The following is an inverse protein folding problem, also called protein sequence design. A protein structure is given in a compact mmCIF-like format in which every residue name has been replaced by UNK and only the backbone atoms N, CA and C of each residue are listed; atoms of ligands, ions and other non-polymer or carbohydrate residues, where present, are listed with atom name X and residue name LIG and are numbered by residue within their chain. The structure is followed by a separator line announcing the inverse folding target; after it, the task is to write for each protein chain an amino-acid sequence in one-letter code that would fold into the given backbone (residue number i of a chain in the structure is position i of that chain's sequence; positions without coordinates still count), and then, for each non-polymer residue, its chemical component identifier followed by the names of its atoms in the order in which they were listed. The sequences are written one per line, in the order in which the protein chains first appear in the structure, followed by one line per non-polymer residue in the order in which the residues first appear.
data_IF_702094948006
#
_entry.id   IF_702094948006
#
_cell.length_a   1.000
_cell.length_b   1.000
_cell.length_c   1.000
_cell.angle_alpha   90.00
_cell.angle_beta   90.00
_cell.angle_gamma   90.00
#
_symmetry.space_group_name_H-M   'P 1'
#
loop_
_entity.id
_entity.type
_entity.pdbx_description
1 polymer ?
#
# COMPACT_ATOMS: atom_id res chain seq x y z
N UNK A 1 10.93 12.16 40.55
CA UNK A 1 12.11 13.66 39.62
C UNK A 1 10.76 13.49 37.95
N UNK A 2 9.97 14.19 37.89
CA UNK A 2 8.93 15.05 36.79
C UNK A 2 9.64 15.14 35.73
N UNK A 3 10.20 14.31 34.80
CA UNK A 3 10.64 14.69 33.42
C UNK A 3 10.11 15.23 32.33
N UNK A 4 9.21 16.28 32.56
CA UNK A 4 9.16 17.31 31.18
C UNK A 4 8.61 16.34 29.96
N UNK A 5 7.21 16.05 30.19
CA UNK A 5 6.65 15.82 29.07
C UNK A 5 6.97 16.76 27.71
N UNK A 6 7.17 16.65 26.55
CA UNK A 6 7.58 17.55 26.03
C UNK A 6 6.02 18.40 24.82
N UNK A 7 5.72 19.11 25.08
CA UNK A 7 4.03 19.32 24.63
C UNK A 7 4.30 19.30 22.88
N UNK A 8 4.29 18.13 22.67
CA UNK A 8 3.84 17.87 21.30
C UNK A 8 2.87 18.66 20.35
N UNK A 9 3.38 19.13 19.66
CA UNK A 9 2.48 20.28 18.73
C UNK A 9 1.33 19.22 18.23
N UNK A 10 -0.09 19.97 18.28
CA UNK A 10 -1.60 19.80 17.95
C UNK A 10 -1.25 18.66 16.22
N UNK A 11 -0.66 18.79 15.47
CA UNK A 11 0.00 18.02 14.61
C UNK A 11 0.64 16.73 14.47
N UNK A 12 1.95 17.01 15.70
CA UNK A 12 2.69 15.89 15.96
C UNK A 12 2.19 15.03 16.77
N UNK A 13 1.55 15.66 17.65
CA UNK A 13 0.59 14.43 18.09
C UNK A 13 -0.43 13.50 17.46
N UNK A 14 -1.14 14.36 17.00
CA UNK A 14 -2.27 13.55 15.65
C UNK A 14 -1.45 12.81 14.71
N UNK A 15 -0.17 12.97 14.28
CA UNK A 15 0.85 12.31 13.40
C UNK A 15 1.32 10.47 14.71
N UNK A 16 1.59 10.77 15.86
CA UNK A 16 1.84 10.03 16.75
C UNK A 16 0.89 8.90 16.55
N UNK A 17 -0.52 9.45 17.07
CA UNK A 17 -1.43 8.91 17.32
C UNK A 17 -2.10 8.01 15.85
N UNK A 18 -1.84 8.38 15.08
CA UNK A 18 -1.82 7.32 13.84
C UNK A 18 -0.48 6.57 13.50
N UNK A 19 0.51 6.33 13.82
CA UNK A 19 1.47 5.40 14.34
C UNK A 19 1.20 4.61 14.98
N UNK A 20 0.67 4.88 16.42
CA UNK A 20 0.60 3.69 17.22
C UNK A 20 -0.71 2.91 16.62
N UNK A 21 -1.83 3.91 16.30
CA UNK A 21 -3.19 3.10 15.81
C UNK A 21 -2.60 2.33 14.49
N UNK A 22 -1.77 2.11 13.96
CA UNK A 22 -1.41 1.50 13.15
C UNK A 22 -1.06 0.16 13.37
N UNK A 23 -0.24 0.53 14.71
CA UNK A 23 1.00 -1.28 14.93
C UNK A 23 -0.56 -1.66 15.87
N UNK A 24 -1.36 -1.26 16.08
CA UNK A 24 -3.11 -1.85 16.91
C UNK A 24 -3.64 -2.68 15.55
N UNK A 25 -4.17 -1.57 14.49
CA UNK A 25 -4.76 -2.30 13.22
C UNK A 25 -3.80 -3.38 13.00
N UNK A 26 -2.73 -2.92 12.23
CA UNK A 26 -2.15 -3.71 11.63
C UNK A 26 -2.53 -5.97 12.64
N UNK A 27 -2.02 -5.99 13.38
CA UNK A 27 -2.28 -6.43 14.59
C UNK A 27 -4.19 -6.87 14.86
N UNK A 28 -4.62 -6.27 15.10
CA UNK A 28 -6.02 -6.93 15.67
C UNK A 28 -7.08 -5.86 14.22
N UNK A 29 -8.04 -6.79 13.33
CA UNK A 29 -8.72 -6.13 12.77
C UNK A 29 -9.37 -5.03 12.87
N UNK A 30 -10.08 -3.87 11.90
CA UNK A 30 -10.81 -2.63 12.10
C UNK A 30 -11.75 -3.27 13.14
N UNK A 31 -12.28 -4.09 12.81
CA UNK A 31 -13.83 -4.87 13.76
C UNK A 31 -12.99 -5.28 15.43
N UNK A 32 -12.24 -5.79 15.49
CA UNK A 32 -11.45 -6.59 16.80
C UNK A 32 -10.97 -5.29 17.40
N UNK A 33 -10.28 -4.06 17.06
CA UNK A 33 -9.58 -3.19 17.82
C UNK A 33 -9.96 -2.66 18.63
N UNK A 34 -10.20 -2.10 19.91
CA UNK A 34 -10.86 -1.56 20.79
C UNK A 34 -10.53 0.33 21.17
N UNK A 35 -11.73 1.05 21.09
CA UNK A 35 -11.19 2.44 21.59
C UNK A 35 -10.07 2.77 22.75
N UNK A 36 -10.50 2.04 23.90
CA UNK A 36 -9.43 1.63 25.14
C UNK A 36 -7.99 1.02 24.96
N UNK A 37 -8.00 0.08 23.76
CA UNK A 37 -6.36 -0.07 23.29
C UNK A 37 -5.74 1.28 22.28
N UNK A 38 -6.49 1.58 21.51
CA UNK A 38 -5.84 2.87 20.60
C UNK A 38 -5.52 3.54 21.31
N UNK A 39 -6.17 4.17 22.55
CA UNK A 39 -6.21 5.70 23.47
C UNK A 39 -4.84 4.96 24.28
N UNK A 40 -4.56 3.83 24.46
CA UNK A 40 -3.28 3.50 25.57
C UNK A 40 -2.14 3.35 24.73
N UNK A 41 -2.09 2.54 23.64
CA UNK A 41 -1.17 2.68 22.52
C UNK A 41 -0.71 3.95 22.19
N UNK A 42 -1.78 4.70 22.37
CA UNK A 42 -1.61 6.27 21.76
C UNK A 42 -1.11 7.18 22.79
N UNK A 43 -0.93 6.65 24.07
CA UNK A 43 0.08 7.65 25.53
C UNK A 43 -1.34 8.66 25.54
N UNK A 44 -3.00 8.31 25.50
CA UNK A 44 -4.01 9.64 25.33
C UNK A 44 -5.22 8.70 26.24
N UNK A 45 -5.97 9.49 26.79
CA UNK A 45 -7.30 9.08 27.09
C UNK A 45 -8.83 9.13 25.54
N UNK A 46 -9.64 7.92 26.01
CA UNK A 46 -10.67 8.18 24.48
C UNK A 46 -10.97 9.32 24.40
N UNK A 47 -11.24 9.99 25.40
CA UNK A 47 -12.26 11.20 25.53
C UNK A 47 -10.99 11.82 24.52
N UNK A 48 -9.86 12.38 24.73
CA UNK A 48 -8.65 12.79 23.67
C UNK A 48 -8.53 12.29 22.53
N UNK A 49 -8.68 10.91 22.05
CA UNK A 49 -8.75 10.16 20.99
C UNK A 49 -10.22 10.76 20.32
N UNK A 50 -11.23 10.49 20.83
CA UNK A 50 -12.14 11.36 19.93
C UNK A 50 -12.23 12.63 19.38
N UNK A 51 -11.83 13.48 20.54
CA UNK A 51 -10.83 15.00 20.27
C UNK A 51 -10.69 15.39 19.13
N UNK A 52 -9.27 14.15 18.78
CA UNK A 52 -8.36 13.95 17.56
C UNK A 52 -9.05 14.05 16.61
N UNK A 53 -10.02 12.51 16.19
CA UNK A 53 -10.46 12.23 15.19
C UNK A 53 -11.77 12.11 15.18
N UNK A 54 -12.89 12.13 16.18
CA UNK A 54 -14.43 11.96 16.48
C UNK A 54 -14.91 10.30 16.48
N UNK A 55 -13.98 9.22 15.61
CA UNK A 55 -14.90 8.28 15.49
C UNK A 55 -13.49 7.78 15.26
N UNK A 56 -13.70 6.15 15.69
CA UNK A 56 -12.63 5.43 15.71
C UNK A 56 -12.66 5.03 14.07
N UNK A 57 -13.51 4.90 13.37
CA UNK A 57 -13.63 4.83 11.84
C UNK A 57 -12.37 6.33 10.83
N UNK A 58 -12.72 7.50 11.72
CA UNK A 58 -11.90 8.32 10.90
C UNK A 58 -10.12 8.21 11.60
N UNK A 59 -10.12 8.18 12.46
CA UNK A 59 -8.66 6.97 12.54
C UNK A 59 -8.51 6.16 11.73
N UNK A 60 -9.38 5.10 11.63
CA UNK A 60 -8.63 4.14 10.92
C UNK A 60 -8.23 4.74 9.27
N UNK A 61 -9.26 5.43 8.63
CA UNK A 61 -9.37 6.75 7.17
C UNK A 61 -7.99 6.91 7.40
N UNK A 62 -7.92 7.70 8.66
CA UNK A 62 -6.50 8.60 8.66
C UNK A 62 -5.36 7.56 8.51
N UNK A 63 -5.47 6.11 9.19
CA UNK A 63 -4.44 4.85 9.28
C UNK A 63 -4.16 4.66 7.53
N UNK A 64 -5.19 4.12 7.29
CA UNK A 64 -5.37 3.60 5.85
C UNK A 64 -4.27 4.57 4.88
N UNK A 65 -4.82 6.06 4.51
CA UNK A 65 -4.52 7.29 3.99
C UNK A 65 -3.14 7.00 4.24
N UNK A 66 -2.33 7.20 5.39
CA UNK A 66 -1.15 7.39 5.58
C UNK A 66 -0.35 6.56 5.65
N UNK A 67 -0.15 5.50 5.66
CA UNK A 67 0.23 3.90 5.46
C UNK A 67 0.53 3.73 4.03
N UNK A 68 -0.54 4.39 2.93
CA UNK A 68 -0.96 4.51 1.64
C UNK A 68 0.27 5.12 0.55
N UNK A 69 0.07 6.32 1.68
CA UNK A 69 0.88 7.45 0.94
C UNK A 69 1.98 7.78 0.50
N UNK A 70 2.87 7.21 1.35
CA UNK A 70 4.57 7.12 0.86
C UNK A 70 4.47 5.85 0.16
N UNK A 71 4.26 4.94 -0.06
CA UNK A 71 3.70 3.95 -1.21
C UNK A 71 3.80 4.51 -2.51
N UNK A 72 2.60 5.28 -2.39
CA UNK A 72 1.96 5.75 -3.83
C UNK A 72 3.07 6.94 -4.51
N UNK A 73 3.02 8.17 -3.38
CA UNK A 73 4.54 8.65 -3.97
C UNK A 73 5.27 8.26 -4.36
N UNK A 74 5.91 7.34 -4.04
CA UNK A 74 7.46 6.79 -4.82
C UNK A 74 6.70 5.77 -5.64
N UNK A 75 5.83 5.01 -6.27
CA UNK A 75 5.38 4.28 -7.22
C UNK A 75 4.74 5.35 -8.57
N UNK A 76 4.41 6.87 -8.25
CA UNK A 76 3.75 7.46 -9.12
C UNK A 76 5.24 8.26 -9.56
N UNK A 77 6.02 8.44 -8.87
CA UNK A 77 7.06 8.83 -9.31
C UNK A 77 7.93 7.82 -9.80
N UNK A 78 8.50 6.88 -9.75
CA UNK A 78 8.73 5.58 -10.61
C UNK A 78 8.06 5.72 -12.25
N UNK A 79 6.75 4.92 -12.10
CA UNK A 79 6.04 5.51 -12.98
C UNK A 79 6.18 6.66 -14.34
N UNK A 80 6.38 7.75 -13.77
CA UNK A 80 6.74 8.87 -14.38
C UNK A 80 8.38 8.96 -14.85
N UNK A 81 9.46 8.66 -14.19
CA UNK A 81 10.67 8.72 -14.24
C UNK A 81 11.49 7.46 -15.09
N UNK A 82 10.93 6.30 -15.13
CA UNK A 82 11.61 5.14 -15.74
C UNK A 82 11.09 4.39 -17.19
N UNK A 83 9.65 5.29 -17.74
CA UNK A 83 8.96 4.96 -18.85
C UNK A 83 9.65 4.54 -20.05
N UNK A 84 10.94 5.35 -20.45
CA UNK A 84 11.07 5.78 -21.71
C UNK A 84 12.71 4.60 -22.45
N UNK A 85 12.75 3.65 -21.32
CA UNK A 85 13.87 2.42 -22.49
C UNK A 85 13.90 1.35 -22.04
N UNK A 86 13.26 0.82 -20.73
CA UNK A 86 13.44 -0.54 -20.61
C UNK A 86 11.57 -0.61 -19.57
N UNK A 87 10.69 -1.33 -20.03
CA UNK A 87 9.50 -1.44 -19.41
C UNK A 87 9.93 -3.06 -18.50
N UNK A 88 10.87 -3.56 -18.78
CA UNK A 88 11.06 -4.91 -17.21
C UNK A 88 11.78 -4.55 -15.96
N UNK A 89 12.42 -3.23 -16.47
CA UNK A 89 13.22 -2.70 -15.41
C UNK A 89 12.36 -1.26 -14.38
N UNK A 90 11.30 -0.94 -15.66
CA UNK A 90 10.12 -0.37 -14.46
C UNK A 90 9.14 -0.79 -13.64
N UNK A 91 8.83 -2.08 -14.30
CA UNK A 91 7.97 -2.99 -13.77
C UNK A 91 8.29 -3.83 -12.41
N UNK A 92 10.02 -3.85 -12.90
CA UNK A 92 10.65 -4.67 -11.61
C UNK A 92 11.10 -4.13 -10.65
N UNK A 93 10.99 -2.60 -10.81
CA UNK A 93 11.63 -1.78 -9.78
C UNK A 93 9.73 -0.96 -8.53
N UNK A 94 9.09 -1.01 -9.28
CA UNK A 94 8.04 -0.83 -8.53
C UNK A 94 7.40 -1.98 -7.83
N UNK A 95 7.61 -3.21 -8.27
CA UNK A 95 7.32 -4.31 -7.39
C UNK A 95 8.56 -4.44 -6.13
N UNK A 96 9.83 -3.77 -6.18
CA UNK A 96 11.08 -4.31 -6.02
C UNK A 96 10.90 -3.09 -4.70
N UNK A 97 10.21 -2.38 -4.93
CA UNK A 97 9.91 -0.88 -3.99
C UNK A 97 8.73 -1.40 -3.08
N UNK A 98 7.71 -1.96 -3.38
CA UNK A 98 6.49 -2.06 -2.88
C UNK A 98 7.59 -3.70 -1.72
N UNK A 99 7.77 -4.49 -2.41
CA UNK A 99 8.72 -5.38 -1.79
C UNK A 99 9.23 -4.59 -0.64
N UNK A 100 10.23 -3.73 -0.71
CA UNK A 100 11.01 -2.84 0.53
C UNK A 100 10.19 -2.46 1.66
N UNK A 101 9.20 -1.57 0.89
CA UNK A 101 8.20 -1.39 1.31
C UNK A 101 7.51 -2.70 2.54
N UNK A 102 7.00 -3.40 2.33
CA UNK A 102 6.72 -4.66 3.28
C UNK A 102 7.40 -4.71 3.71
N UNK A 103 8.62 -4.97 3.62
CA UNK A 103 9.73 -5.79 4.63
C UNK A 103 10.37 -4.34 5.94
N UNK A 104 10.25 -2.97 5.34
CA UNK A 104 11.04 -2.03 5.89
C UNK A 104 9.29 -1.64 7.20
N UNK A 105 8.34 -1.83 6.56
CA UNK A 105 7.13 -1.24 7.79
C UNK A 105 6.17 -2.42 7.79
N UNK A 106 5.90 -3.34 7.90
CA UNK A 106 4.91 -4.57 7.58
C UNK A 106 3.43 -4.24 8.20
N UNK A 107 3.48 -3.35 8.77
CA UNK A 107 1.93 -2.66 9.13
C UNK A 107 1.92 -1.87 8.26
N UNK A 108 2.14 -1.18 7.53
CA UNK A 108 1.39 -1.01 6.75
C UNK A 108 0.42 -1.61 5.54
N UNK A 109 1.22 -2.83 5.57
CA UNK A 109 1.07 -3.60 4.11
C UNK A 109 -0.22 -4.44 5.39
N UNK A 110 -0.14 -4.64 6.26
CA UNK A 110 -0.96 -5.51 6.77
C UNK A 110 -2.68 -5.10 7.09
N UNK A 111 -2.51 -3.50 7.42
CA UNK A 111 -3.13 -2.49 7.60
C UNK A 111 -4.22 -2.41 5.70
N UNK A 112 -3.08 -2.29 5.43
CA UNK A 112 -3.99 -2.95 3.42
C UNK A 112 -4.24 -3.86 3.27
N UNK A 113 -4.29 -5.05 4.06
CA UNK A 113 -4.40 -6.28 3.85
C UNK A 113 -6.04 -6.13 4.23
N UNK A 114 -6.21 -5.91 5.86
CA UNK A 114 -7.34 -5.73 6.73
C UNK A 114 -8.44 -5.08 5.98
N UNK A 115 -7.84 -3.76 5.43
CA UNK A 115 -8.91 -3.06 5.15
C UNK A 115 -9.73 -3.47 3.49
N UNK A 116 -8.87 -4.40 2.89
CA UNK A 116 -9.73 -5.01 1.83
C UNK A 116 -11.06 -6.03 2.48
N UNK A 117 -10.69 -6.69 3.60
CA UNK A 117 -12.25 -7.30 4.06
C UNK A 117 -12.93 -6.51 5.21
N UNK A 118 -13.09 -5.00 5.48
CA UNK A 118 -13.48 -4.24 5.81
C UNK A 118 -14.42 -3.19 4.83
N UNK A 119 -14.45 -3.72 3.72
CA UNK A 119 -15.45 -3.25 2.69
C UNK A 119 -17.10 -3.13 2.98
N UNK A 120 -17.86 -3.66 3.86
CA UNK A 120 -18.84 -3.29 4.10
C UNK A 120 -19.35 -2.41 4.84
N UNK A 121 -18.11 -1.12 5.23
CA UNK A 121 -17.96 0.35 5.28
C UNK A 121 -18.34 1.00 4.57
N UNK A 122 -19.21 1.23 3.71
CA UNK A 122 -18.92 2.72 2.41
C UNK A 122 -17.71 3.59 1.97
N UNK A 123 -17.49 4.15 3.51
CA UNK A 123 -15.72 4.89 3.85
C UNK A 123 -14.79 4.62 3.24
N UNK A 124 -14.66 3.48 4.02
CA UNK A 124 -13.48 2.18 3.75
C UNK A 124 -13.74 1.67 2.56
N UNK A 125 -15.10 1.28 1.75
CA UNK A 125 -14.67 0.99 0.29
C UNK A 125 -14.38 2.45 -0.36
N UNK A 126 -14.72 3.17 -0.19
CA UNK A 126 -14.19 4.27 -1.10
C UNK A 126 -13.08 4.57 -0.90
N UNK A 127 -12.39 4.80 0.01
CA UNK A 127 -11.06 4.93 0.12
C UNK A 127 -10.42 3.82 -0.07
N UNK A 128 -10.42 2.90 0.05
CA UNK A 128 -9.47 1.40 -0.97
C UNK A 128 -9.52 0.93 -2.57
N UNK A 129 -11.13 1.19 -3.04
CA UNK A 129 -11.23 1.91 -3.93
C UNK A 129 -10.39 3.09 -4.66
N UNK A 130 -10.85 4.10 -4.60
CA UNK A 130 -9.72 4.93 -4.74
C UNK A 130 -8.68 4.90 -4.91
N UNK A 131 -7.63 4.12 -3.83
CA UNK A 131 -6.21 3.93 -4.02
C UNK A 131 -6.07 2.58 -5.08
N UNK A 132 -6.47 1.69 -5.00
CA UNK A 132 -6.56 0.81 -6.16
C UNK A 132 -6.69 1.43 -7.59
N UNK A 133 -7.78 2.52 -7.88
CA UNK A 133 -7.96 3.02 -9.06
C UNK A 133 -6.60 3.52 -9.55
N UNK A 134 -6.06 4.28 -8.47
CA UNK A 134 -4.78 5.32 -8.81
C UNK A 134 -3.75 4.36 -8.93
N UNK A 135 -3.66 2.77 -8.49
CA UNK A 135 -2.32 2.55 -8.89
C UNK A 135 -2.61 1.40 -10.29
N UNK A 136 -4.07 1.19 -10.43
CA UNK A 136 -4.71 0.74 -12.02
C UNK A 136 -4.45 1.81 -12.83
N UNK A 137 -4.65 3.00 -12.99
CA UNK A 137 -4.30 4.29 -13.96
C UNK A 137 -2.90 3.96 -14.52
N UNK A 138 -2.07 4.09 -13.37
CA UNK A 138 -0.43 4.20 -13.57
C UNK A 138 -0.14 2.98 -14.33
N UNK A 139 -0.49 1.73 -13.95
CA UNK A 139 0.44 0.82 -14.55
C UNK A 139 -0.55 0.56 -16.40
N UNK A 140 -1.81 0.96 -16.10
CA UNK A 140 -2.33 1.28 -17.47
C UNK A 140 -1.66 1.92 -18.65
N UNK A 141 -1.43 2.92 -17.57
CA UNK A 141 -0.67 3.94 -18.93
C UNK A 141 1.22 3.51 -19.05
N UNK A 142 1.38 2.60 -18.06
CA UNK A 142 2.84 2.27 -18.09
C UNK A 142 2.63 1.25 -19.40
N UNK A 143 1.85 0.31 -19.39
CA UNK A 143 1.61 -0.15 -20.73
C UNK A 143 1.55 0.23 -21.85
N UNK A 144 -0.01 1.11 -21.67
CA UNK A 144 0.05 1.57 -23.10
C UNK A 144 0.99 2.37 -23.64
N UNK A 145 1.67 3.37 -22.95
CA UNK A 145 2.85 4.00 -23.61
C UNK A 145 4.06 2.92 -24.27
N UNK A 146 4.12 1.90 -23.81
CA UNK A 146 4.86 0.19 -23.94
C UNK A 146 4.48 0.32 -25.51
N UNK A 147 2.86 -0.21 -25.32
CA UNK A 147 2.10 -0.09 -26.56
C UNK A 147 2.35 0.70 -28.01
N UNK A 148 2.13 1.70 -27.73
CA UNK A 148 2.21 2.93 -28.66
C UNK A 148 3.97 2.73 -28.99
N UNK A 149 4.95 2.65 -28.42
CA UNK A 149 6.41 2.73 -28.43
C UNK A 149 6.43 1.04 -29.22
N UNK A 150 5.46 0.50 -29.66
CA UNK A 150 6.01 -0.98 -30.12
C UNK A 150 7.06 -2.61 -29.07
N UNK A 151 7.04 -1.89 -28.16
CA UNK A 151 7.17 -2.64 -27.06
C UNK A 151 6.65 -4.03 -26.68
N UNK A 152 5.22 -3.63 -26.86
CA UNK A 152 4.52 -4.37 -26.82
C UNK A 152 3.20 -4.59 -27.67
N UNK A 153 3.06 -5.65 -28.18
CA UNK A 153 1.93 -6.04 -29.21
C UNK A 153 0.65 -4.71 -29.70
N UNK A 154 0.66 -3.99 -30.46
CA UNK A 154 -1.04 -3.78 -30.79
C UNK A 154 -2.64 -4.54 -30.27
N UNK A 155 -2.46 -5.63 -30.37
CA UNK A 155 -3.58 -6.55 -30.13
C UNK A 155 -3.51 -6.76 -28.71
N UNK A 156 -2.65 -6.68 -28.04
CA UNK A 156 -2.36 -7.08 -26.05
C UNK A 156 -3.62 -6.36 -25.68
N UNK A 157 -4.54 -6.87 -24.95
CA UNK A 157 -5.78 -6.29 -24.45
C UNK A 157 -4.72 -5.57 -22.51
N UNK A 158 -5.11 -4.90 -22.83
CA UNK A 158 -4.14 -3.67 -21.63
C UNK A 158 -4.94 -3.93 -20.42
N UNK A 159 -6.65 -4.28 -20.58
CA UNK A 159 -6.74 -4.11 -19.09
C UNK A 159 -6.86 -5.24 -18.56
N UNK A 160 -6.75 -6.66 -19.51
CA UNK A 160 -6.54 -7.70 -18.81
C UNK A 160 -5.16 -8.27 -18.49
N UNK A 161 -3.88 -6.94 -19.40
CA UNK A 161 -2.62 -7.25 -18.67
C UNK A 161 -2.26 -6.53 -17.41
N UNK A 162 -2.83 -5.22 -17.15
CA UNK A 162 -3.06 -4.40 -16.23
C UNK A 162 -4.03 -5.63 -14.75
N UNK A 163 -4.29 -5.89 -15.10
CA UNK A 163 -5.03 -6.63 -13.90
C UNK A 163 -4.09 -7.76 -13.58
N UNK A 164 -3.70 -8.40 -14.40
CA UNK A 164 -2.39 -9.82 -14.39
C UNK A 164 -1.50 -8.82 -13.67
N UNK A 165 -1.31 -7.93 -13.58
CA UNK A 165 -0.08 -7.45 -13.22
C UNK A 165 -0.32 -7.18 -11.80
N UNK A 166 -1.23 -6.41 -11.37
CA UNK A 166 -1.84 -6.01 -10.22
C UNK A 166 -1.67 -7.13 -9.34
N UNK A 167 -2.05 -8.57 -9.68
CA UNK A 167 -2.13 -9.57 -8.44
C UNK A 167 -0.68 -9.63 -8.15
N UNK A 168 0.60 -9.08 -8.83
CA UNK A 168 2.00 -9.52 -7.68
C UNK A 168 1.88 -9.02 -6.39
N UNK A 169 0.94 -7.72 -6.50
CA UNK A 169 0.73 -7.17 -5.59
C UNK A 169 0.83 -7.66 -3.95
N UNK A 170 -1.01 -8.27 -4.33
CA UNK A 170 -1.72 -8.86 -3.79
C UNK A 170 -0.58 -10.36 -3.18
N UNK A 171 0.00 -10.92 -3.86
CA UNK A 171 0.96 -11.90 -3.70
C UNK A 171 1.88 -11.76 -2.75
N UNK A 172 2.07 -10.35 -2.88
CA UNK A 172 3.63 -9.78 -2.16
C UNK A 172 3.25 -9.25 -0.53
N UNK A 173 1.72 -8.64 -0.41
CA UNK A 173 1.23 -8.72 0.57
C UNK A 173 0.83 -9.96 1.89
N UNK A 174 0.19 -10.88 0.83
CA UNK A 174 -0.23 -11.92 1.28
C UNK A 174 1.16 -12.47 1.64
N UNK A 175 2.18 -13.21 0.83
CA UNK A 175 3.50 -13.45 1.34
C UNK A 175 4.13 -13.16 2.29
N UNK A 176 4.21 -11.85 2.80
CA UNK A 176 5.06 -10.98 3.84
C UNK A 176 3.70 -11.31 5.12
N UNK A 177 2.68 -11.33 4.82
CA UNK A 177 2.10 -11.48 6.36
C UNK A 177 2.50 -12.93 7.03
N UNK A 178 2.45 -14.12 5.83
CA UNK A 178 2.39 -15.18 6.11
C UNK A 178 3.81 -15.59 6.19
N UNK A 179 4.86 -14.74 6.59
CA UNK A 179 6.56 -14.99 6.33
C UNK A 179 6.88 -15.68 5.71
N UNK A 180 6.49 -16.25 4.19
CA UNK A 180 7.00 -17.17 3.12
C UNK A 180 7.70 -16.37 2.12
N UNK A 181 8.58 -14.83 2.42
CA UNK A 181 9.06 -14.06 1.72
C UNK A 181 10.32 -13.96 1.56
N UNK A 182 11.21 -14.93 2.23
CA UNK A 182 12.68 -15.08 1.93
C UNK A 182 12.92 -15.49 0.68
N UNK A 183 12.18 -16.06 0.04
CA UNK A 183 12.55 -16.90 -1.45
C UNK A 183 12.01 -15.90 -2.35
N UNK A 184 10.74 -15.15 -2.25
CA UNK A 184 10.83 -13.91 -3.05
C UNK A 184 11.37 -12.91 -2.94
N UNK A 185 12.77 -12.87 -3.43
CA UNK A 185 13.95 -12.03 -3.32
C UNK A 185 13.64 -11.25 -4.82
N UNK A 186 14.88 -10.10 -4.93
CA UNK A 186 14.99 -9.32 -6.12
C UNK A 186 14.77 -10.48 -7.50
N UNK A 187 16.03 -11.38 -7.66
CA UNK A 187 16.07 -12.28 -8.67
C UNK A 187 15.30 -12.85 -8.95
N UNK A 188 14.05 -13.02 -8.15
CA UNK A 188 12.92 -14.03 -8.42
C UNK A 188 11.77 -12.64 -8.69
N UNK A 189 11.76 -11.57 -8.19
CA UNK A 189 10.92 -10.34 -9.10
C UNK A 189 11.31 -9.99 -10.25
N UNK A 190 12.55 -9.85 -10.51
CA UNK A 190 12.91 -9.79 -12.12
C UNK A 190 12.20 -10.73 -13.09
N UNK A 191 12.73 -12.20 -12.70
CA UNK A 191 12.69 -13.14 -13.39
C UNK A 191 11.22 -13.35 -13.41
N UNK A 192 10.49 -12.81 -12.64
CA UNK A 192 8.45 -13.15 -12.82
C UNK A 192 8.28 -11.98 -14.22
N UNK A 193 8.70 -10.90 -13.55
CA UNK A 193 8.58 -9.87 -14.34
C UNK A 193 8.77 -10.20 -16.25
N UNK A 194 10.07 -10.87 -16.17
CA UNK A 194 10.56 -11.07 -17.17
C UNK A 194 9.58 -12.17 -17.99
N UNK A 195 9.43 -13.45 -17.20
CA UNK A 195 8.44 -14.43 -18.06
C UNK A 195 6.61 -13.85 -18.31
N UNK A 196 6.42 -13.03 -17.51
CA UNK A 196 4.87 -12.47 -17.64
C UNK A 196 5.28 -11.19 -18.53
N UNK A 197 5.91 -10.62 -18.95
CA UNK A 197 5.72 -9.55 -20.26
C UNK A 197 6.30 -10.74 -21.66
N UNK A 198 7.18 -11.76 -21.02
CA UNK A 198 7.29 -12.39 -22.38
C UNK A 198 5.95 -12.86 -22.74
N UNK A 199 5.38 -13.53 -21.77
CA UNK A 199 4.13 -14.08 -22.48
C UNK A 199 3.13 -13.00 -23.10
N UNK A 200 3.01 -11.84 -22.34
CA UNK A 200 2.21 -10.58 -23.27
C UNK A 200 2.93 -10.22 -24.38
N UNK A 201 4.27 -11.06 -25.04
CA UNK A 201 4.77 -10.25 -26.43
C UNK A 201 4.61 -11.53 -27.34
N UNK A 202 3.65 -12.56 -26.82
CA UNK A 202 3.46 -13.62 -27.81
C UNK A 202 1.96 -13.86 -27.91
N UNK A 203 1.00 -13.71 -27.09
CA UNK A 203 0.09 -13.10 -27.45
C UNK A 203 -0.47 -12.18 -28.55
#
# INVERSE_FOLDING_TARGET
MAEKKMRMKGSERRAFIIEQAKKVFARSSYADASTGELARASEVTEPMLYKHFGSKKALFLAVIQTASAAFFCRFRKRVQQRAEHDLLEALSSILLDYRAAALSDPDDVFVRLHSSVETSDPDIQTLVRSQMQDVYQAIFELLKRAQEQGVLPASLDLNAATWGYLSFFFAIEYRAKLGIFASFNEETIREVNRLWLQGLRQG
#
